data_IF_881598969699
#
_entry.id   IF_881598969699
#
_cell.length_a   1.000
_cell.length_b   1.000
_cell.length_c   1.000
_cell.angle_alpha   90.00
_cell.angle_beta   90.00
_cell.angle_gamma   90.00
#
_symmetry.space_group_name_H-M   'P 1'
#
loop_
_entity.id
_entity.type
_entity.pdbx_description
1 polymer ?
#
# COMPACT_ATOMS: atom_id res chain seq x y z
N UNK A 1 38.84 3.50 36.46
CA UNK A 1 38.45 3.08 35.34
C UNK A 1 37.11 2.17 34.86
N UNK A 2 36.10 2.26 35.04
CA UNK A 2 35.16 1.84 33.51
C UNK A 2 33.71 2.43 34.01
N UNK A 3 34.19 3.90 33.68
CA UNK A 3 32.84 4.56 33.04
C UNK A 3 32.53 3.79 31.72
N UNK A 4 31.57 3.49 31.61
CA UNK A 4 30.73 3.27 29.97
C UNK A 4 29.10 2.66 30.58
N UNK A 5 28.55 3.01 31.24
CA UNK A 5 27.57 2.92 31.30
C UNK A 5 26.32 3.98 30.64
N UNK A 6 26.47 4.30 29.34
CA UNK A 6 26.28 4.96 28.74
C UNK A 6 24.44 4.71 28.33
N UNK A 7 23.51 4.39 29.32
CA UNK A 7 22.54 4.85 28.63
C UNK A 7 22.16 5.00 27.26
N UNK A 8 21.70 4.07 26.54
CA UNK A 8 20.93 5.00 25.16
C UNK A 8 19.96 5.82 25.19
N UNK A 9 20.21 7.35 25.66
CA UNK A 9 19.34 8.14 25.62
C UNK A 9 18.42 8.00 23.63
N UNK A 10 17.71 8.06 23.11
CA UNK A 10 16.15 8.91 22.96
C UNK A 10 16.73 9.00 21.34
N UNK A 11 17.85 7.53 20.47
CA UNK A 11 17.92 8.42 19.24
C UNK A 11 17.17 7.77 18.18
N UNK A 12 16.36 9.26 17.77
CA UNK A 12 15.04 9.32 16.74
C UNK A 12 16.04 8.10 15.33
N UNK A 13 14.47 7.28 15.34
CA UNK A 13 14.78 6.45 14.42
C UNK A 13 15.06 7.39 13.27
N UNK A 14 15.74 6.82 12.15
CA UNK A 14 15.52 7.72 10.74
C UNK A 14 14.26 7.65 10.00
N UNK A 15 13.84 9.02 9.74
CA UNK A 15 12.26 9.28 9.44
C UNK A 15 12.03 9.54 8.23
N UNK A 16 11.40 9.44 7.14
CA UNK A 16 11.02 9.96 6.33
C UNK A 16 10.42 11.48 5.98
N UNK A 17 10.96 12.30 5.35
CA UNK A 17 10.14 14.15 5.55
C UNK A 17 9.07 13.81 4.13
N UNK A 18 8.50 13.30 4.39
CA UNK A 18 7.36 13.10 3.41
C UNK A 18 6.28 14.36 2.86
N UNK A 19 6.02 14.59 1.92
CA UNK A 19 5.21 16.18 1.49
C UNK A 19 3.71 15.78 1.97
N UNK A 20 2.81 17.08 2.32
CA UNK A 20 1.60 16.42 2.94
C UNK A 20 0.57 17.57 1.83
N UNK A 21 -0.07 16.38 1.18
CA UNK A 21 -1.12 16.87 0.30
C UNK A 21 -2.42 16.96 0.64
N UNK A 22 -2.93 18.30 0.42
CA UNK A 22 -4.73 18.82 1.09
C UNK A 22 -5.55 18.10 -0.14
N UNK A 23 -6.22 17.47 0.22
CA UNK A 23 -7.09 16.65 -0.50
C UNK A 23 -8.01 17.35 -1.16
N UNK A 24 -8.67 18.51 -0.26
CA UNK A 24 -9.54 19.72 -0.50
C UNK A 24 -8.89 20.57 -1.33
N UNK A 25 -8.03 20.93 -1.69
CA UNK A 25 -7.33 21.39 -2.63
C UNK A 25 -7.36 21.15 -4.22
N UNK A 26 -6.88 19.50 -4.29
CA UNK A 26 -7.16 18.65 -5.08
C UNK A 26 -8.60 18.33 -5.65
N UNK A 27 -9.53 18.58 -4.79
CA UNK A 27 -11.02 18.42 -5.35
C UNK A 27 -11.41 19.92 -5.66
N UNK A 28 -11.10 20.70 -6.11
CA UNK A 28 -11.06 22.40 -6.28
C UNK A 28 -10.00 22.59 -7.22
N UNK A 29 -9.35 21.46 -7.73
CA UNK A 29 -8.32 21.57 -8.82
C UNK A 29 -6.89 22.86 -8.71
N UNK A 30 -6.67 22.78 -7.00
CA UNK A 30 -5.72 23.68 -7.40
C UNK A 30 -3.75 23.61 -7.74
N UNK A 31 -4.16 24.73 -8.92
CA UNK A 31 -2.74 24.41 -9.31
C UNK A 31 -1.52 24.24 -8.75
N UNK A 32 -1.53 24.58 -7.47
CA UNK A 32 -0.40 24.60 -6.65
C UNK A 32 -0.29 23.14 -6.08
N UNK A 33 -1.20 22.58 -5.47
CA UNK A 33 -1.66 21.18 -4.94
C UNK A 33 -1.40 19.95 -5.98
N UNK A 34 -1.84 20.20 -7.19
CA UNK A 34 -1.93 19.13 -8.49
C UNK A 34 0.29 19.00 -8.53
N UNK A 35 0.74 20.13 -8.59
CA UNK A 35 2.29 20.40 -8.99
C UNK A 35 2.75 19.05 -7.29
N UNK A 36 2.31 19.65 -6.78
CA UNK A 36 3.25 18.98 -5.14
C UNK A 36 2.70 17.81 -5.13
N UNK A 37 1.79 17.51 -5.94
CA UNK A 37 1.11 16.17 -5.72
C UNK A 37 1.85 14.76 -6.88
N UNK A 38 2.46 15.31 -8.10
CA UNK A 38 3.08 15.57 -9.27
C UNK A 38 4.42 15.50 -8.45
N UNK A 39 5.17 16.45 -7.85
CA UNK A 39 6.39 16.28 -7.09
C UNK A 39 6.38 15.27 -6.15
N UNK A 40 5.43 14.70 -5.36
CA UNK A 40 5.83 13.56 -4.17
C UNK A 40 6.14 11.94 -4.73
N UNK A 41 4.66 12.10 -6.11
CA UNK A 41 5.18 11.46 -7.06
C UNK A 41 6.22 10.87 -7.77
N UNK A 42 6.77 11.80 -7.92
CA UNK A 42 8.03 11.82 -8.76
C UNK A 42 9.38 11.92 -8.26
N UNK A 43 8.88 12.17 -6.85
CA UNK A 43 10.66 12.05 -5.95
C UNK A 43 10.73 10.64 -5.13
N UNK A 44 9.45 10.33 -4.21
CA UNK A 44 9.82 9.99 -3.33
C UNK A 44 8.50 8.67 -3.61
N UNK A 45 7.76 8.95 -4.10
CA UNK A 45 6.36 8.26 -4.70
C UNK A 45 5.45 7.56 -3.37
N UNK A 46 5.82 8.09 -1.93
CA UNK A 46 5.06 8.11 -0.63
C UNK A 46 4.70 9.67 -0.63
N UNK A 47 3.34 10.18 0.12
CA UNK A 47 3.02 11.38 0.75
C UNK A 47 2.21 10.75 1.62
N UNK A 48 1.99 11.98 2.86
CA UNK A 48 0.72 11.85 3.61
C UNK A 48 -0.28 12.78 2.77
N UNK A 49 -1.75 12.42 2.68
CA UNK A 49 -2.70 12.85 2.62
C UNK A 49 -4.02 13.44 3.63
N UNK A 50 -4.15 14.65 3.92
CA UNK A 50 -4.99 15.46 4.62
C UNK A 50 -5.94 15.67 3.59
N UNK A 51 -7.39 14.77 4.70
CA UNK A 51 -8.80 14.58 4.54
C UNK A 51 -9.40 15.95 5.32
N UNK A 52 -8.57 16.87 5.97
CA UNK A 52 -9.46 17.96 7.22
C UNK A 52 -10.23 18.52 6.69
N UNK A 53 -10.29 19.21 5.23
CA UNK A 53 -10.42 20.02 5.00
C UNK A 53 -11.86 19.83 3.81
N UNK A 54 -12.12 18.53 3.52
CA UNK A 54 -12.76 18.19 2.43
C UNK A 54 -14.13 17.20 3.11
N UNK A 55 -15.48 18.28 2.72
CA UNK A 55 -16.78 17.21 2.89
C UNK A 55 -17.11 15.48 3.30
N UNK A 56 -16.52 15.72 1.87
CA UNK A 56 -17.10 13.86 1.62
C UNK A 56 -16.28 12.93 1.91
N UNK A 57 -14.36 13.70 1.70
CA UNK A 57 -13.70 12.64 1.98
C UNK A 57 -13.04 12.73 3.59
N UNK A 58 -13.44 13.81 3.65
CA UNK A 58 -13.06 13.85 5.31
C UNK A 58 -13.94 12.30 6.51
N UNK A 59 -14.84 12.26 5.79
CA UNK A 59 -15.29 10.88 6.35
C UNK A 59 -14.72 9.60 6.13
N UNK A 60 -13.46 9.39 5.33
CA UNK A 60 -12.62 8.20 5.20
C UNK A 60 -12.06 8.30 7.11
N UNK A 61 -11.88 9.52 7.60
CA UNK A 61 -11.23 9.22 8.86
C UNK A 61 -11.65 8.86 9.46
N UNK A 62 -13.07 9.17 10.01
CA UNK A 62 -14.56 8.52 10.73
C UNK A 62 -14.36 6.99 10.29
N UNK A 63 -14.63 6.82 9.17
CA UNK A 63 -14.68 5.27 8.99
C UNK A 63 -13.39 4.55 9.53
N UNK A 64 -12.80 4.86 9.08
CA UNK A 64 -11.45 4.12 9.04
C UNK A 64 -11.49 3.76 10.46
N UNK A 65 -11.93 4.42 11.78
CA UNK A 65 -11.97 4.15 12.89
C UNK A 65 -12.75 3.10 13.21
N UNK A 66 -14.05 3.17 12.58
CA UNK A 66 -15.00 2.08 13.19
C UNK A 66 -14.28 1.11 12.44
N UNK A 67 -13.92 0.84 10.77
CA UNK A 67 -13.10 -0.23 10.62
C UNK A 67 -12.02 -0.70 11.43
N UNK A 68 -11.34 -0.31 11.71
CA UNK A 68 -9.96 -0.32 12.94
C UNK A 68 -10.70 -0.99 14.01
N UNK A 69 -11.76 -0.26 15.08
CA UNK A 69 -12.62 -1.53 15.79
C UNK A 69 -12.88 -2.32 15.67
N UNK A 70 -13.67 -2.26 14.11
CA UNK A 70 -13.74 -3.52 13.46
C UNK A 70 -12.93 -4.85 13.81
N UNK A 71 -11.62 -4.22 12.96
CA UNK A 71 -10.42 -5.26 13.14
C UNK A 71 -9.99 -5.80 14.52
N UNK A 72 -10.00 -5.08 15.34
CA UNK A 72 -9.58 -5.25 17.07
C UNK A 72 -10.67 -6.32 17.15
N UNK A 73 -11.99 -5.74 17.50
CA UNK A 73 -12.84 -7.09 17.47
C UNK A 73 -12.60 -8.77 16.49
N UNK A 74 -12.43 -8.52 15.35
CA UNK A 74 -12.27 -9.74 14.52
C UNK A 74 -10.88 -10.65 14.65
N UNK A 75 -9.77 -9.87 14.75
CA UNK A 75 -8.57 -10.07 15.10
C UNK A 75 -8.16 -11.14 16.72
N UNK A 76 -9.27 -10.48 17.84
CA UNK A 76 -9.34 -10.95 18.93
C UNK A 76 -9.63 -12.52 18.98
N UNK A 77 -10.76 -12.91 17.80
CA UNK A 77 -11.14 -13.89 17.63
C UNK A 77 -10.10 -15.21 18.26
N UNK A 78 -10.73 -16.64 18.17
CA UNK A 78 -9.95 -17.70 18.16
C UNK A 78 -9.80 -17.93 16.60
N UNK A 79 -8.69 -18.67 16.29
CA UNK A 79 -8.27 -18.81 14.84
C UNK A 79 -9.53 -19.75 14.42
N UNK A 80 -10.25 -20.35 15.28
CA UNK A 80 -11.17 -21.53 14.46
C UNK A 80 -12.31 -20.75 14.09
N UNK A 81 -12.70 -19.42 14.61
CA UNK A 81 -13.60 -18.39 14.22
C UNK A 81 -13.21 -17.75 13.07
N UNK A 82 -11.91 -16.97 13.35
CA UNK A 82 -11.67 -16.14 11.94
C UNK A 82 -11.38 -17.36 10.70
N UNK A 83 -10.99 -18.73 10.85
CA UNK A 83 -11.01 -19.78 9.68
C UNK A 83 -12.08 -20.24 9.52
N UNK A 84 -13.76 -19.37 9.28
CA UNK A 84 -14.85 -19.35 8.51
C UNK A 84 -14.56 -18.90 7.39
N UNK A 85 -13.82 -17.83 7.85
CA UNK A 85 -13.95 -16.42 6.42
C UNK A 85 -11.99 -16.87 5.59
N UNK A 86 -12.03 -17.99 5.90
CA UNK A 86 -11.29 -18.07 5.26
C UNK A 86 -11.81 -19.00 3.00
N UNK A 87 -11.62 -18.39 2.52
CA UNK A 87 -11.91 -18.68 1.31
C UNK A 87 -11.11 -19.52 0.72
N UNK A 88 -10.01 -20.12 1.19
CA UNK A 88 -9.06 -20.98 0.63
C UNK A 88 -8.48 -20.77 -0.94
N UNK A 89 -8.80 -18.99 -0.92
CA UNK A 89 -7.34 -18.53 -1.94
C UNK A 89 -6.58 -17.29 -0.83
N UNK A 90 -5.50 -17.53 -1.29
CA UNK A 90 -4.07 -16.17 -0.50
C UNK A 90 -4.21 -14.89 -0.82
N UNK A 91 -5.28 -14.35 -1.63
CA UNK A 91 -5.65 -12.98 -2.19
C UNK A 91 -7.08 -12.43 -1.19
N UNK A 92 -8.02 -13.35 -0.62
CA UNK A 92 -9.00 -12.89 -0.29
C UNK A 92 -9.58 -13.24 1.06
N UNK A 93 -10.42 -13.26 1.52
CA UNK A 93 -11.00 -13.52 2.98
C UNK A 93 -9.52 -13.60 3.98
N UNK A 94 -9.35 -14.41 4.92
CA UNK A 94 -8.69 -14.61 6.11
C UNK A 94 -7.88 -15.49 5.74
N UNK A 95 -6.73 -14.79 6.24
CA UNK A 95 -5.06 -15.64 5.88
C UNK A 95 -4.83 -16.13 6.82
N UNK A 96 -4.43 -16.88 8.16
CA UNK A 96 -3.51 -16.91 8.99
C UNK A 96 -2.15 -16.47 8.27
N UNK A 97 -0.86 -16.50 9.41
CA UNK A 97 -0.12 -15.98 9.77
C UNK A 97 0.89 -17.48 9.59
N UNK A 98 2.29 -16.82 9.11
CA UNK A 98 2.59 -18.10 8.72
C UNK A 98 2.38 -18.64 7.07
N UNK A 99 1.54 -18.03 6.50
CA UNK A 99 0.97 -19.15 5.22
C UNK A 99 2.17 -18.28 4.11
N UNK A 100 3.01 -17.54 3.76
CA UNK A 100 3.67 -17.04 3.26
C UNK A 100 5.39 -16.74 3.83
N UNK A 101 6.06 -16.24 2.82
CA UNK A 101 7.47 -16.08 3.03
C UNK A 101 7.98 -15.06 4.16
N UNK A 102 9.01 -14.88 5.20
CA UNK A 102 8.08 -13.39 6.01
C UNK A 102 9.69 -13.02 5.07
N UNK A 103 10.34 -11.98 6.43
CA UNK A 103 11.34 -10.66 5.98
C UNK A 103 12.69 -11.58 6.05
N UNK A 104 13.23 -12.49 6.75
CA UNK A 104 14.35 -13.10 7.08
C UNK A 104 14.39 -14.78 6.52
N UNK A 105 15.90 -15.08 5.56
CA UNK A 105 15.58 -16.13 5.24
C UNK A 105 15.28 -17.45 5.95
N UNK A 106 14.12 -18.49 5.05
CA UNK A 106 13.56 -19.48 5.86
C UNK A 106 12.74 -18.79 6.90
N UNK A 107 12.02 -17.45 7.09
CA UNK A 107 11.60 -16.89 7.77
C UNK A 107 9.78 -17.46 7.45
N UNK A 108 9.16 -17.16 8.00
CA UNK A 108 7.38 -17.46 7.48
C UNK A 108 6.63 -15.49 8.05
N UNK A 109 5.87 -15.14 7.29
CA UNK A 109 5.27 -14.03 7.76
C UNK A 109 4.60 -14.26 9.30
N UNK A 110 4.70 -13.04 9.62
CA UNK A 110 4.89 -13.42 10.96
C UNK A 110 3.03 -12.35 11.31
N UNK A 111 2.11 -12.35 10.16
CA UNK A 111 1.17 -11.18 10.69
C UNK A 111 -0.10 -12.10 9.37
N UNK A 112 -1.36 -11.76 10.36
CA UNK A 112 -2.58 -12.60 9.70
C UNK A 112 -3.02 -11.20 9.08
N UNK A 113 -4.16 -11.51 7.97
CA UNK A 113 -4.99 -10.31 7.40
C UNK A 113 -6.48 -10.98 7.28
N UNK A 114 -7.38 -10.38 6.97
CA UNK A 114 -8.40 -10.47 6.20
C UNK A 114 -8.40 -9.00 4.95
N UNK A 115 -8.78 -9.85 4.12
CA UNK A 115 -8.52 -9.39 2.65
C UNK A 115 -10.15 -9.09 1.85
N UNK A 116 -10.88 -7.94 1.82
CA UNK A 116 -11.98 -7.67 1.01
C UNK A 116 -12.04 -7.45 -0.17
N UNK A 117 -12.42 -8.40 -1.31
CA UNK A 117 -12.41 -8.04 -3.04
C UNK A 117 -13.37 -7.02 -3.09
N UNK A 118 -13.27 -5.51 -3.50
CA UNK A 118 -13.91 -4.63 -3.91
C UNK A 118 -15.32 -5.00 -4.87
N UNK A 119 -14.92 -5.44 -6.04
CA UNK A 119 -15.45 -6.61 -6.71
C UNK A 119 -16.03 -7.65 -6.66
N UNK A 120 -15.74 -8.46 -5.99
CA UNK A 120 -16.57 -9.72 -4.98
C UNK A 120 -17.85 -8.39 -4.14
N UNK A 121 -17.54 -8.11 -3.59
CA UNK A 121 -18.14 -7.37 -2.50
C UNK A 121 -19.36 -6.82 -3.14
N UNK A 122 -19.56 -6.11 -4.53
CA UNK A 122 -20.01 -4.94 -4.69
C UNK A 122 -21.03 -6.00 -6.26
N UNK A 123 -20.22 -7.28 -6.40
CA UNK A 123 -20.93 -8.21 -7.66
C UNK A 123 -21.96 -9.21 -6.72
N UNK A 124 -21.28 -9.70 -5.68
CA UNK A 124 -21.96 -10.99 -5.06
C UNK A 124 -21.34 -10.83 -3.73
N UNK A 125 -21.86 -10.38 -2.33
CA UNK A 125 -21.64 -10.15 -1.39
C UNK A 125 -21.69 -11.66 -0.82
N UNK A 126 -22.02 -12.62 -1.11
CA UNK A 126 -22.09 -13.94 -0.67
C UNK A 126 -20.75 -14.53 -1.11
N UNK A 127 -19.64 -13.50 -2.08
CA UNK A 127 -18.22 -14.38 -2.42
C UNK A 127 -16.96 -13.78 -1.01
N UNK A 128 -17.71 -12.73 -0.52
CA UNK A 128 -16.85 -12.22 0.71
C UNK A 128 -16.86 -13.14 1.76
N UNK A 129 -15.81 -13.03 2.46
CA UNK A 129 -16.02 -13.33 4.16
C UNK A 129 -17.47 -13.07 5.33
N UNK A 130 -17.99 -13.94 5.23
CA UNK A 130 -19.28 -13.66 6.42
C UNK A 130 -18.84 -12.73 7.37
N UNK A 131 -17.87 -12.73 8.31
CA UNK A 131 -17.57 -11.14 9.11
C UNK A 131 -18.09 -9.70 8.72
N UNK A 132 -17.34 -10.06 6.93
CA UNK A 132 -17.66 -8.52 6.17
C UNK A 132 -19.08 -8.33 6.25
N UNK A 133 -20.02 -9.48 5.74
CA UNK A 133 -21.41 -9.32 5.05
C UNK A 133 -22.28 -8.95 6.02
N UNK A 134 -21.94 -8.95 7.61
CA UNK A 134 -22.34 -8.55 8.81
C UNK A 134 -22.49 -7.11 8.64
N UNK A 135 -21.14 -6.14 8.30
CA UNK A 135 -20.70 -4.84 8.49
C UNK A 135 -21.05 -4.27 7.20
N UNK A 136 -21.68 -4.54 6.49
CA UNK A 136 -21.64 -4.37 4.71
C UNK A 136 -22.08 -2.75 4.22
N UNK A 137 -23.24 -2.04 4.99
CA UNK A 137 -23.09 -0.97 5.03
C UNK A 137 -21.50 0.05 5.01
N UNK A 138 -21.17 -0.06 6.29
CA UNK A 138 -19.79 0.39 6.79
C UNK A 138 -18.77 0.14 5.56
N UNK A 139 -18.39 -0.83 4.69
CA UNK A 139 -17.87 -1.06 4.36
C UNK A 139 -17.77 -1.10 2.37
N UNK A 140 -19.07 -0.76 2.55
CA UNK A 140 -19.67 -0.20 1.06
C UNK A 140 -19.32 1.26 1.24
N UNK A 141 -19.38 1.82 2.18
CA UNK A 141 -19.31 3.19 2.10
C UNK A 141 -17.66 3.83 1.90
N UNK A 142 -17.01 2.91 3.18
CA UNK A 142 -15.49 2.87 3.29
C UNK A 142 -14.98 2.43 1.41
N UNK A 143 -15.38 1.87 0.89
CA UNK A 143 -14.85 1.45 -0.74
C UNK A 143 -15.29 2.65 -1.84
N UNK A 144 -16.57 3.47 -1.63
CA UNK A 144 -17.26 4.31 -2.06
C UNK A 144 -16.06 5.64 -2.00
N UNK A 145 -16.12 6.08 -0.60
CA UNK A 145 -15.36 7.14 -0.32
C UNK A 145 -13.22 6.53 -0.75
N UNK A 146 -13.09 5.67 -0.31
CA UNK A 146 -11.79 5.33 -0.91
C UNK A 146 -11.56 5.39 -2.63
N UNK A 147 -12.80 4.51 -2.95
CA UNK A 147 -12.54 4.66 -4.87
C UNK A 147 -12.95 6.56 -5.28
N UNK A 148 -13.53 7.29 -4.26
CA UNK A 148 -13.77 8.81 -4.52
C UNK A 148 -12.52 9.61 -4.64
N UNK A 149 -11.48 8.73 -3.60
CA UNK A 149 -10.20 9.86 -2.88
C UNK A 149 -9.05 9.55 -4.26
N UNK A 150 -9.04 8.19 -4.54
CA UNK A 150 -7.86 7.69 -5.54
C UNK A 150 -8.35 8.56 -7.13
N UNK A 151 -10.11 8.74 -7.77
CA UNK A 151 -10.16 8.87 -8.88
C UNK A 151 -9.75 10.29 -8.69
N UNK A 152 -10.25 11.32 -7.75
CA UNK A 152 -9.63 12.45 -7.73
C UNK A 152 -7.97 12.14 -7.77
N UNK A 153 -7.32 11.99 -6.96
CA UNK A 153 -5.79 11.84 -7.33
C UNK A 153 -5.18 11.34 -8.60
N UNK A 154 -5.77 10.27 -9.06
CA UNK A 154 -5.73 9.71 -10.79
C UNK A 154 -5.91 10.79 -11.79
N UNK A 155 -7.39 11.53 -11.55
CA UNK A 155 -7.40 12.65 -12.39
C UNK A 155 -6.71 14.08 -12.48
N UNK A 156 -6.40 14.16 -11.09
CA UNK A 156 -5.34 15.43 -10.73
C UNK A 156 -4.12 15.18 -11.17
N UNK A 157 -2.91 13.96 -11.51
CA UNK A 157 -2.22 13.81 -12.05
C UNK A 157 -2.67 13.44 -13.78
N UNK A 158 -3.56 13.32 -14.03
CA UNK A 158 -3.21 13.23 -15.64
C UNK A 158 -3.74 14.66 -15.92
N UNK A 159 -4.69 15.30 -15.22
CA UNK A 159 -4.29 16.99 -15.74
C UNK A 159 -2.89 17.53 -15.41
N UNK A 160 -2.14 17.20 -14.71
CA UNK A 160 -1.00 17.79 -14.69
C UNK A 160 0.32 17.31 -15.86
N UNK A 161 0.16 16.23 -15.60
CA UNK A 161 0.60 15.83 -16.42
C UNK A 161 0.26 15.61 -18.34
N UNK A 162 -0.95 16.27 -18.80
CA UNK A 162 -1.27 16.41 -19.48
C UNK A 162 -1.56 15.27 -20.57
N UNK A 163 -1.74 14.41 -20.31
CA UNK A 163 -2.24 12.83 -20.40
C UNK A 163 -3.76 12.77 -21.20
N UNK A 164 -3.85 12.24 -22.02
CA UNK A 164 -4.66 12.36 -23.82
C UNK A 164 -5.60 11.74 -22.62
N UNK A 165 -6.93 12.32 -23.27
CA UNK A 165 -8.46 11.99 -22.52
C UNK A 165 -8.37 10.02 -22.13
N UNK A 166 -7.96 9.72 -23.57
CA UNK A 166 -8.22 8.07 -23.83
C UNK A 166 -7.49 7.63 -22.19
N UNK A 167 -6.20 7.94 -22.20
CA UNK A 167 -5.11 7.22 -21.22
C UNK A 167 -4.87 7.58 -19.92
N UNK A 168 -6.20 8.75 -19.31
CA UNK A 168 -5.89 9.10 -17.98
C UNK A 168 -5.79 8.11 -17.05
N UNK A 169 -5.62 8.27 -16.08
CA UNK A 169 -4.75 7.51 -15.21
C UNK A 169 -6.27 7.18 -14.37
N UNK A 170 -7.23 7.74 -14.35
CA UNK A 170 -8.33 7.61 -13.39
C UNK A 170 -9.80 6.54 -14.08
N UNK A 171 -8.91 6.50 -15.76
CA UNK A 171 -9.70 5.22 -16.62
C UNK A 171 -9.13 4.08 -16.12
N UNK A 172 -10.41 3.05 -16.47
CA UNK A 172 -9.43 1.47 -16.20
C UNK A 172 -9.44 0.87 -14.57
N UNK A 173 -10.77 1.49 -14.08
CA UNK A 173 -10.82 1.06 -12.39
C UNK A 173 -12.12 1.58 -12.06
N UNK A 174 -13.18 0.73 -13.30
CA UNK A 174 -14.61 1.07 -12.72
C UNK A 174 -15.02 -0.26 -11.93
N UNK A 175 -15.48 0.52 -10.89
CA UNK A 175 -15.69 -0.40 -9.87
C UNK A 175 -17.13 -1.91 -10.24
N UNK A 176 -17.52 -1.70 -11.16
CA UNK A 176 -18.65 -2.35 -11.77
C UNK A 176 -17.81 -3.61 -12.46
N UNK A 177 -16.55 -3.56 -12.99
CA UNK A 177 -15.67 -4.36 -13.78
C UNK A 177 -14.50 -5.09 -12.65
N UNK A 178 -14.24 -5.99 -13.57
CA UNK A 178 -13.17 -7.58 -12.88
C UNK A 178 -12.20 -6.68 -12.52
N UNK A 179 -11.78 -6.52 -11.57
CA UNK A 179 -10.25 -6.08 -10.98
C UNK A 179 -9.65 -6.81 -9.38
N UNK A 180 -8.55 -6.60 -9.26
CA UNK A 180 -8.23 -6.98 -8.17
C UNK A 180 -7.87 -6.43 -7.06
N UNK A 181 -8.97 -4.83 -6.76
CA UNK A 181 -8.71 -3.66 -5.98
C UNK A 181 -9.38 -5.22 -4.47
N UNK A 182 -8.59 -4.42 -3.41
CA UNK A 182 -9.21 -5.39 -2.12
C UNK A 182 -8.62 -4.03 -0.90
N UNK A 183 -9.49 -4.02 0.19
CA UNK A 183 -9.19 -3.51 1.78
C UNK A 183 -8.97 -4.68 1.92
N UNK A 184 -7.23 -4.53 2.58
CA UNK A 184 -6.50 -5.38 3.52
C UNK A 184 -6.39 -4.84 4.73
N UNK A 185 -6.82 -5.78 5.48
CA UNK A 185 -7.31 -5.84 7.24
C UNK A 185 -5.74 -6.39 7.92
N UNK A 186 -4.46 -5.63 8.17
CA UNK A 186 -3.32 -6.61 8.61
C UNK A 186 -3.31 -6.27 10.16
N UNK A 187 -3.06 -8.01 10.99
CA UNK A 187 -3.02 -7.76 12.07
C UNK A 187 -1.44 -7.85 12.61
N UNK A 188 -0.59 -7.54 13.24
CA UNK A 188 0.58 -7.90 13.53
C UNK A 188 0.94 -8.29 15.23
N UNK A 189 0.50 -9.20 15.60
CA UNK A 189 0.83 -10.02 17.00
C UNK A 189 1.90 -9.80 17.43
N UNK A 190 1.94 -9.46 19.14
CA UNK A 190 3.33 -9.30 19.34
C UNK A 190 4.60 -10.94 19.44
N UNK A 191 5.90 -10.69 19.21
CA UNK A 191 6.63 -11.54 19.45
C UNK A 191 6.60 -12.38 18.14
N UNK A 192 6.79 -12.26 16.76
CA UNK A 192 6.33 -12.79 15.68
C UNK A 192 7.61 -12.07 14.93
N UNK A 193 8.37 -12.18 14.59
CA UNK A 193 9.74 -11.60 13.83
C UNK A 193 9.46 -10.32 12.82
N UNK A 194 10.38 -10.59 11.79
CA UNK A 194 10.11 -9.79 11.00
C UNK A 194 9.22 -9.31 10.04
N UNK A 195 8.31 -8.35 9.58
CA UNK A 195 7.23 -9.05 9.28
C UNK A 195 6.76 -8.83 7.85
N UNK A 196 7.15 -7.63 7.33
CA UNK A 196 6.90 -8.19 6.25
C UNK A 196 7.58 -7.36 4.62
N UNK A 197 8.04 -8.31 4.07
CA UNK A 197 9.22 -8.26 3.01
C UNK A 197 9.49 -7.16 2.13
N UNK A 198 10.85 -6.15 1.81
CA UNK A 198 10.53 -5.43 0.82
C UNK A 198 9.37 -5.77 -0.60
N UNK A 199 9.09 -4.56 -1.01
CA UNK A 199 8.41 -4.73 -2.49
C UNK A 199 7.82 -3.25 -2.85
N UNK A 200 7.64 -3.54 -4.00
CA UNK A 200 6.58 -2.59 -4.38
C UNK A 200 5.15 -3.13 -4.46
N UNK A 201 3.88 -2.02 -4.64
CA UNK A 201 2.70 -2.17 -5.08
C UNK A 201 2.46 -3.07 -6.18
N UNK A 202 1.72 -3.62 -6.51
CA UNK A 202 1.05 -4.77 -7.91
C UNK A 202 0.33 -3.47 -8.49
N UNK A 203 -0.92 -2.51 -7.56
CA UNK A 203 -1.84 -1.46 -8.33
C UNK A 203 -1.29 -0.37 -8.64
N UNK A 204 -2.23 0.10 -8.65
CA UNK A 204 -2.31 2.31 -9.11
C UNK A 204 -1.46 2.91 -8.11
N UNK A 205 -2.53 2.82 -6.67
CA UNK A 205 -2.44 3.49 -5.84
C UNK A 205 -2.52 2.75 -4.52
N UNK A 206 -2.24 2.97 -2.82
CA UNK A 206 -2.68 2.52 -1.93
C UNK A 206 -3.01 3.57 -1.13
N UNK A 207 -4.08 3.59 -0.34
CA UNK A 207 -4.37 4.28 0.64
C UNK A 207 -4.40 4.05 2.32
N UNK A 208 -2.91 4.12 2.65
CA UNK A 208 -3.20 3.02 4.33
C UNK A 208 -2.75 3.93 5.66
N UNK A 209 -3.45 3.30 6.27
CA UNK A 209 -3.56 3.97 7.67
C UNK A 209 -2.86 2.90 8.78
N UNK A 210 -2.24 3.35 10.05
CA UNK A 210 -1.59 2.96 11.03
C UNK A 210 -1.39 3.55 12.10
N UNK A 211 -1.73 3.37 12.78
CA UNK A 211 -1.10 4.31 14.40
C UNK A 211 0.01 3.63 14.93
N UNK A 212 0.42 2.75 14.65
CA UNK A 212 1.89 2.17 14.93
C UNK A 212 3.00 2.36 14.67
N UNK A 213 4.22 2.60 14.95
CA UNK A 213 5.15 2.45 13.73
C UNK A 213 5.70 1.25 12.97
N UNK A 214 6.18 1.06 12.03
CA UNK A 214 6.92 0.02 11.20
C UNK A 214 6.98 0.07 10.21
N UNK A 215 6.28 0.38 9.19
CA UNK A 215 5.95 1.18 7.92
C UNK A 215 7.74 1.66 7.71
N UNK A 216 8.43 0.92 6.88
CA UNK A 216 9.89 1.97 5.95
C UNK A 216 9.57 1.96 5.08
N UNK A 217 10.14 2.95 4.03
CA UNK A 217 10.38 2.96 2.48
C UNK A 217 11.86 3.35 2.68
N UNK A 218 12.37 2.82 1.39
CA UNK A 218 13.72 2.89 0.73
C UNK A 218 13.72 4.41 0.17
N UNK A 219 14.47 5.33 0.58
CA UNK A 219 14.58 6.49 0.00
C UNK A 219 15.10 6.41 -1.85
N UNK A 220 14.88 6.96 -2.77
CA UNK A 220 15.37 6.75 -4.17
C UNK A 220 16.46 7.39 -4.07
N UNK A 221 17.20 8.61 -3.42
CA UNK A 221 17.90 9.04 -3.65
C UNK A 221 19.23 8.55 -2.71
N UNK A 222 19.21 8.43 -1.51
CA UNK A 222 20.15 8.18 -0.34
C UNK A 222 20.27 6.54 0.31
N UNK A 223 18.95 6.13 -0.87
CA UNK A 223 18.92 4.36 -0.75
C UNK A 223 18.75 3.81 0.45
N UNK A 224 18.57 4.86 1.81
CA UNK A 224 18.27 4.43 3.23
C UNK A 224 17.17 3.99 3.64
N UNK A 225 16.79 3.62 4.26
CA UNK A 225 15.57 2.99 4.89
C UNK A 225 15.34 3.99 6.23
N UNK A 226 14.37 4.78 5.91
CA UNK A 226 13.30 5.46 6.64
C UNK A 226 12.13 5.26 6.82
N UNK A 227 12.17 4.84 8.36
CA UNK A 227 10.21 5.47 9.26
C UNK A 227 9.49 6.15 8.47
N UNK A 228 8.12 5.51 7.71
CA UNK A 228 7.10 6.63 8.09
C UNK A 228 6.24 7.05 9.43
N UNK A 229 6.24 7.91 9.58
CA UNK A 229 5.51 8.63 10.78
C UNK A 229 4.23 8.27 10.79
N UNK A 230 3.65 7.77 11.61
CA UNK A 230 2.04 7.58 11.98
C UNK A 230 1.46 8.51 12.14
N UNK A 231 0.72 9.35 11.59
CA UNK A 231 -0.45 10.37 11.93
C UNK A 231 -1.43 10.35 11.95
N UNK A 232 -2.34 10.74 13.05
CA UNK A 232 -3.83 10.10 13.59
C UNK A 232 -4.10 10.98 12.35
N UNK A 233 -4.71 11.86 11.85
CA UNK A 233 -5.46 12.36 10.86
C UNK A 233 -5.08 12.35 9.37
N UNK A 234 -4.09 11.27 8.61
CA UNK A 234 -3.35 11.64 7.35
C UNK A 234 -3.30 10.17 6.73
N UNK A 235 -3.78 9.87 5.88
CA UNK A 235 -3.48 8.54 5.01
C UNK A 235 -2.09 8.93 4.58
N UNK A 236 -1.07 7.71 4.71
CA UNK A 236 0.15 7.73 3.69
C UNK A 236 -0.85 6.91 2.34
N UNK A 237 -0.12 7.67 1.47
CA UNK A 237 -0.18 7.17 0.39
C UNK A 237 1.11 6.59 -0.28
N UNK A 238 0.88 5.58 -1.11
CA UNK A 238 2.01 5.49 -2.22
C UNK A 238 1.51 4.69 -3.67
N UNK A 239 2.34 4.97 -4.66
CA UNK A 239 1.90 4.75 -6.25
C UNK A 239 2.88 3.49 -6.19
N UNK A 240 2.13 2.64 -6.81
CA UNK A 240 2.49 1.29 -7.41
C UNK A 240 2.91 1.06 -8.85
N UNK A 241 3.42 -0.68 -9.15
CA UNK A 241 3.45 -0.39 -10.36
C UNK A 241 3.11 -0.24 -11.36
N UNK A 242 1.33 -0.62 -11.51
CA UNK A 242 0.34 -0.22 -12.73
C UNK A 242 0.24 1.35 -12.94
N UNK A 243 0.21 2.41 -11.42
CA UNK A 243 0.55 3.93 -12.41
C UNK A 243 1.92 4.20 -12.92
N UNK A 244 3.16 3.26 -11.96
CA UNK A 244 4.34 3.74 -12.60
C UNK A 244 4.45 3.85 -14.31
N UNK A 245 3.72 1.95 -14.32
CA UNK A 245 4.03 1.44 -16.28
C UNK A 245 3.00 2.60 -17.26
N UNK A 246 1.93 2.60 -16.65
CA UNK A 246 0.48 3.75 -16.81
C UNK A 246 1.59 5.43 -17.00
N UNK A 247 1.94 5.72 -16.53
CA UNK A 247 2.68 7.14 -16.09
C UNK A 247 3.96 6.75 -17.57
N UNK A 248 4.57 6.04 -18.06
CA UNK A 248 5.54 5.73 -18.64
C UNK A 248 6.71 5.82 -17.97
N UNK A 249 6.88 5.21 -16.26
CA UNK A 249 7.84 5.47 -15.83
C UNK A 249 7.85 6.51 -14.77
N UNK A 250 7.44 7.47 -15.78
CA UNK A 250 7.45 9.02 -14.87
C UNK A 250 7.27 9.28 -13.40
N UNK A 251 5.97 8.52 -12.95
CA UNK A 251 5.83 8.07 -11.17
C UNK A 251 6.61 6.84 -10.52
N UNK A 252 7.18 7.03 -9.69
CA UNK A 252 8.11 6.07 -8.54
C UNK A 252 7.20 5.28 -7.65
N UNK A 253 7.15 4.25 -8.09
CA UNK A 253 6.66 2.81 -7.48
C UNK A 253 7.73 2.48 -6.05
N UNK A 254 6.79 2.86 -5.05
CA UNK A 254 7.33 3.20 -3.85
C UNK A 254 8.46 1.55 -3.20
N UNK A 255 9.26 1.24 -3.28
CA UNK A 255 9.94 0.36 -2.06
C UNK A 255 9.41 0.58 -0.98
N UNK A 256 9.26 -0.71 0.38
CA UNK A 256 9.02 -0.34 1.07
C UNK A 256 8.94 -1.94 1.69
N UNK A 257 9.15 -1.89 3.32
CA UNK A 257 8.67 -3.08 3.90
C UNK A 257 8.40 -2.83 5.13
N UNK A 258 7.63 -3.93 6.32
CA UNK A 258 7.32 -3.48 7.74
C UNK A 258 8.12 -4.11 8.50
N UNK A 259 8.82 -3.58 9.24
CA UNK A 259 10.16 -4.09 10.32
C UNK A 259 9.25 -3.87 11.68
N UNK A 260 9.36 -4.55 12.62
CA UNK A 260 9.17 -3.62 14.21
C UNK A 260 9.98 -2.83 14.76
N UNK A 261 9.34 -1.63 14.75
CA UNK A 261 10.25 -0.42 15.54
C UNK A 261 10.79 -0.62 17.03
N UNK A 262 11.60 -0.41 17.25
CA UNK A 262 12.26 -0.53 18.81
C UNK A 262 12.53 0.89 19.46
N UNK A 263 12.82 0.67 21.09
CA UNK A 263 12.83 1.95 22.25
C UNK A 263 11.39 2.07 22.47
N UNK A 264 11.15 3.52 22.04
CA UNK A 264 10.38 4.70 22.42
C UNK A 264 8.83 4.44 21.46
N UNK A 265 9.40 3.52 19.83
CA UNK A 265 8.78 3.75 18.73
C UNK A 265 8.08 2.24 18.81
N UNK A 266 8.81 1.40 19.77
CA UNK A 266 7.57 0.07 19.87
C UNK A 266 6.20 -0.23 20.61
N UNK A 267 5.73 -0.97 19.66
CA UNK A 267 4.78 -1.25 20.10
C UNK A 267 4.21 -3.00 19.92
N UNK A 268 3.72 -2.87 21.07
CA UNK A 268 2.73 -4.84 21.26
C UNK A 268 1.90 -5.05 20.20
N UNK A 269 1.19 -4.37 19.38
CA UNK A 269 0.35 -5.32 17.93
C UNK A 269 0.24 -3.91 17.32
N UNK A 270 0.49 -4.17 16.08
CA UNK A 270 0.07 -2.82 14.98
C UNK A 270 -1.07 -3.86 14.33
N UNK A 271 -1.44 -2.36 13.65
CA UNK A 271 -2.64 -2.48 12.54
C UNK A 271 -2.40 -2.03 11.72
N UNK A 272 -2.82 -2.36 10.47
CA UNK A 272 -2.60 -1.95 8.95
C UNK A 272 -3.89 -1.98 8.38
N UNK A 273 -4.78 -0.67 7.95
CA UNK A 273 -5.60 -0.69 6.93
C UNK A 273 -4.73 0.00 5.61
N UNK A 274 -5.17 -0.76 4.68
CA UNK A 274 -5.13 -0.61 3.36
C UNK A 274 -6.05 -0.63 2.33
N UNK A 275 -6.37 0.29 1.66
CA UNK A 275 -6.40 0.01 0.32
C UNK A 275 -6.29 0.18 -1.02
N UNK A 276 -5.93 -0.89 -1.43
CA UNK A 276 -5.16 -1.17 -2.62
C UNK A 276 -5.89 -1.32 -3.88
N UNK A 277 -5.70 0.27 -4.51
CA UNK A 277 -6.20 0.19 -5.89
C UNK A 277 -5.54 -0.40 -7.10
N UNK A 278 -6.51 -1.57 -7.51
CA UNK A 278 -5.69 -1.63 -8.82
C UNK A 278 -6.61 -1.70 -9.80
N UNK A 279 -6.18 -1.49 -11.38
CA UNK A 279 -6.43 -1.61 -12.38
C UNK A 279 -8.13 -2.58 -12.67
N UNK A 280 -8.86 -2.29 -13.54
CA UNK A 280 -9.59 -3.39 -14.17
C UNK A 280 -8.43 -4.40 -15.38
N UNK A 281 -9.20 -5.78 -14.88
CA UNK A 281 -8.24 -7.28 -15.72
C UNK A 281 -6.98 -6.66 -16.40
N UNK A 282 -8.50 -6.13 -17.83
CA UNK A 282 -7.91 -6.03 -19.17
C UNK A 282 -7.44 -4.98 -19.56
N UNK A 283 -6.86 -3.96 -18.70
CA UNK A 283 -6.23 -2.77 -18.71
C UNK A 283 -4.80 -3.28 -19.31
N UNK A 284 -3.59 -2.52 -20.28
CA UNK A 284 -3.09 -2.75 -20.96
C UNK A 284 -1.44 -1.53 -20.46
N UNK A 285 -0.49 -2.44 -20.24
CA UNK A 285 0.48 -1.49 -19.99
C UNK A 285 1.48 -1.93 -20.40
N UNK A 286 3.12 -1.37 -20.60
CA UNK A 286 4.17 -1.59 -20.88
C UNK A 286 4.98 -1.59 -19.76
N UNK A 287 5.70 -2.68 -18.90
CA UNK A 287 6.49 -3.18 -18.06
C UNK A 287 7.71 -2.78 -18.20
N UNK A 288 8.62 -2.80 -17.15
CA UNK A 288 10.13 -2.46 -17.32
C UNK A 288 10.56 -2.77 -18.02
N UNK A 289 10.20 -4.22 -18.88
CA UNK A 289 10.81 -4.77 -20.26
C UNK A 289 10.72 -4.39 -21.07
N UNK A 290 9.20 -3.32 -21.26
CA UNK A 290 8.47 -3.16 -22.84
C UNK A 290 7.70 -3.98 -22.85
N UNK A 291 7.52 -5.48 -22.39
CA UNK A 291 6.49 -6.38 -22.65
C UNK A 291 5.08 -5.59 -22.29
N UNK A 292 4.02 -5.76 -23.49
CA UNK A 292 3.37 -5.66 -22.91
C UNK A 292 2.57 -6.31 -22.27
N UNK A 293 1.50 -5.95 -21.17
CA UNK A 293 0.61 -7.20 -20.16
C UNK A 293 -0.49 -5.94 -20.14
N UNK A 294 -1.34 -7.53 -19.69
CA UNK A 294 -2.73 -7.05 -18.65
C UNK A 294 -2.23 -6.28 -17.23
N UNK A 295 -3.31 -5.81 -16.60
CA UNK A 295 -3.14 -5.51 -15.09
C UNK A 295 -3.10 -7.47 -14.79
N UNK A 296 -4.08 -8.37 -14.89
CA UNK A 296 -4.22 -9.22 -14.52
C UNK A 296 -2.76 -10.52 -14.64
N UNK A 297 -2.70 -10.03 -15.54
CA UNK A 297 -1.08 -11.04 -15.87
C UNK A 297 -0.38 -10.28 -15.17
N UNK A 298 0.23 -9.23 -14.60
CA UNK A 298 1.38 -8.09 -14.49
C UNK A 298 0.73 -8.63 -12.57
N UNK A 299 -0.59 -9.03 -11.91
CA UNK A 299 -0.69 -9.36 -10.94
C UNK A 299 -0.42 -10.92 -10.61
N UNK A 300 -0.83 -11.75 -11.25
CA UNK A 300 -0.50 -13.07 -11.50
C UNK A 300 0.31 -13.62 -11.22
N UNK A 301 1.76 -13.15 -12.50
CA UNK A 301 3.03 -13.10 -12.22
C UNK A 301 3.72 -12.72 -10.77
N UNK A 302 3.08 -11.28 -10.45
CA UNK A 302 3.85 -11.16 -9.16
C UNK A 302 3.79 -11.55 -7.68
N UNK A 303 2.06 -12.16 -8.09
CA UNK A 303 1.73 -12.84 -6.50
C UNK A 303 2.00 -14.29 -6.43
N UNK A 304 2.25 -14.88 -7.50
CA UNK A 304 3.09 -16.16 -8.05
C UNK A 304 4.98 -15.82 -7.50
N UNK A 305 5.45 -15.06 -7.53
CA UNK A 305 6.79 -14.52 -7.01
C UNK A 305 6.50 -14.34 -5.19
N UNK A 306 5.83 -13.61 -4.80
CA UNK A 306 5.51 -13.65 -3.71
C UNK A 306 5.28 -14.78 -2.95
N UNK A 307 4.39 -16.07 -3.64
CA UNK A 307 4.65 -17.62 -2.88
C UNK A 307 5.08 -18.49 -3.19
N UNK A 308 6.63 -18.04 -3.60
CA UNK A 308 7.50 -19.08 -3.46
C UNK A 308 8.47 -18.99 -2.81
N UNK A 309 9.32 -19.66 -2.22
CA UNK A 309 10.83 -19.60 -1.38
C UNK A 309 11.75 -18.56 -1.97
N UNK A 310 11.89 -18.06 -0.33
CA UNK A 310 13.14 -17.01 -0.85
C UNK A 310 14.13 -17.28 -1.94
N UNK A 311 14.53 -18.43 -2.18
CA UNK A 311 15.49 -19.02 -2.68
C UNK A 311 15.57 -18.69 -4.11
N UNK A 312 13.95 -18.88 -4.80
CA UNK A 312 13.27 -18.39 -5.91
C UNK A 312 12.39 -17.20 -6.24
N UNK A 313 12.68 -16.24 -5.10
CA UNK A 313 12.58 -14.96 -5.50
C UNK A 313 13.11 -13.90 -6.57
N UNK A 314 12.75 -14.13 -7.51
CA UNK A 314 13.52 -12.85 -8.66
C UNK A 314 13.52 -11.45 -7.83
N UNK A 315 13.96 -11.09 -7.24
CA UNK A 315 14.53 -9.55 -6.39
C UNK A 315 13.98 -8.47 -7.57
N UNK A 316 14.12 -8.65 -8.93
CA UNK A 316 13.61 -7.64 -10.04
C UNK A 316 11.64 -7.33 -10.08
N UNK A 317 11.31 -8.68 -10.00
CA UNK A 317 10.02 -8.60 -9.89
C UNK A 317 9.34 -7.93 -8.53
N UNK A 318 9.44 -8.59 -7.45
CA UNK A 318 9.27 -8.04 -6.23
C UNK A 318 9.59 -6.73 -6.26
N UNK A 319 10.28 -5.91 -7.01
CA UNK A 319 10.37 -4.46 -6.89
C UNK A 319 9.77 -4.21 -8.31
N UNK A 320 9.14 -4.67 -9.36
CA UNK A 320 8.60 -3.91 -10.11
C UNK A 320 9.51 -3.55 -10.92
N UNK A 321 10.52 -3.61 -10.90
CA UNK A 321 11.90 -3.35 -12.01
C UNK A 321 12.78 -2.17 -11.35
N UNK A 322 12.39 -1.58 -10.14
CA UNK A 322 13.09 -0.39 -9.34
C UNK A 322 14.37 -1.22 -8.96
N UNK A 323 14.85 -2.44 -9.06
CA UNK A 323 16.29 -2.59 -8.86
C UNK A 323 17.06 -1.97 -10.01
N UNK A 324 16.67 -1.48 -11.25
CA UNK A 324 17.56 -1.22 -12.69
C UNK A 324 17.91 0.57 -12.09
N UNK A 325 16.87 1.48 -11.02
CA UNK A 325 16.44 2.75 -10.17
C UNK A 325 17.66 2.63 -9.68
N UNK A 326 17.72 1.52 -8.92
CA UNK A 326 19.00 1.57 -7.49
C UNK A 326 20.03 1.05 -7.93
N UNK A 327 20.60 0.51 -9.01
CA UNK A 327 21.49 0.53 -9.68
C UNK A 327 22.36 0.86 -10.22
N UNK A 328 22.33 2.49 -10.47
CA UNK A 328 22.61 3.48 -11.33
C UNK A 328 24.10 4.12 -10.16
N UNK A 329 25.03 3.97 -10.78
CA UNK A 329 25.01 5.21 -11.12
C UNK A 329 26.69 4.98 -12.17
N UNK A 330 26.51 5.34 -13.90
CA UNK A 330 27.37 5.55 -14.63
C UNK A 330 27.56 7.28 -15.14
N UNK A 331 28.21 7.46 -13.98
CA UNK A 331 28.95 8.50 -14.94
C UNK A 331 29.07 8.65 -16.23
N UNK A 332 29.02 9.81 -17.32
CA UNK A 332 29.04 9.56 -18.18
C UNK A 332 30.39 9.71 -18.80
N UNK A 333 30.89 8.90 -19.56
CA UNK A 333 32.20 8.35 -20.14
C UNK A 333 32.63 10.16 -20.51
N UNK A 334 33.67 10.63 -20.29
CA UNK A 334 33.92 11.96 -20.75
C UNK A 334 34.63 11.37 -21.98
N UNK A 335 34.48 12.48 -23.17
CA UNK A 335 34.62 11.90 -24.53
C UNK A 335 36.43 11.73 -25.11
#
# INVERSE_FOLDING_TARGET
>A
MSEDNRHLTDERVPTAVLTTIDFARLERHDSSELHKLLDACQSFGFFYLDFTHSEKAGKIVEEKDRVLAFMKNYFDQSLDDKMKDNLGVKTKGYVPSGSFTGVAKGSSRSFEHLALSRYDFLSAIDKVAPAVQEERELFKSYFELNSYATSVMLGALSDVLQVPNEERFDRGHDPAKPCDTILAMLSYPPNIGDTHQQHTDIGSMTILFSHEWGLQAMDPKSRNWEFIEPREKHAVINVGDALRFLSNKQLYSCVHRVIRATGSYACEHRYSLAFLLRPEHDLKYKDTSGKILTAREWHDNKYKIYSTPHEVQDNNALLGGMDTVFAAPTRPMAA
#
